data_IF_230299446707
#
_entry.id   IF_230299446707
#
_cell.length_a   1.000
_cell.length_b   1.000
_cell.length_c   1.000
_cell.angle_alpha   90.00
_cell.angle_beta   90.00
_cell.angle_gamma   90.00
#
_symmetry.space_group_name_H-M   'P 1'
#
loop_
_entity.id
_entity.type
_entity.pdbx_description
1 polymer ?
#
# COMPACT_ATOMS: atom_id res chain seq x y z
N UNK A 1 -10.42 13.97 5.41
CA UNK A 1 -9.77 13.64 4.23
C UNK A 1 -9.05 12.59 4.75
N UNK A 2 -9.56 11.01 3.69
CA UNK A 2 -8.59 9.50 4.14
C UNK A 2 -7.51 9.78 2.97
N UNK A 3 -6.43 10.54 3.04
CA UNK A 3 -5.00 10.35 2.08
C UNK A 3 -4.82 8.68 2.04
N UNK A 4 -4.74 8.63 1.31
CA UNK A 4 -4.14 7.08 0.88
C UNK A 4 -2.60 6.34 0.21
N UNK A 5 -2.42 5.45 0.16
CA UNK A 5 -1.12 5.38 0.26
C UNK A 5 -1.39 4.08 -1.34
N UNK A 6 -0.43 4.22 -2.13
CA UNK A 6 -0.44 3.47 -2.99
C UNK A 6 0.80 3.49 -3.90
N UNK A 7 1.30 2.21 -4.55
CA UNK A 7 2.49 1.77 -5.61
C UNK A 7 1.56 2.01 -7.26
N UNK A 8 2.04 2.88 -7.65
CA UNK A 8 1.82 2.99 -9.16
C UNK A 8 2.84 1.51 -10.11
N UNK A 9 2.18 0.72 -10.65
CA UNK A 9 2.38 -0.13 -11.12
C UNK A 9 2.51 -0.07 -12.61
N UNK A 10 1.68 0.44 -13.20
CA UNK A 10 1.63 0.73 -14.54
C UNK A 10 0.59 2.26 -15.22
N UNK A 11 1.18 2.79 -16.32
CA UNK A 11 0.82 3.88 -16.34
C UNK A 11 -0.41 3.37 -17.93
N UNK A 12 -1.35 3.66 -17.60
CA UNK A 12 -2.23 3.30 -19.26
C UNK A 12 -3.19 3.87 -19.52
N UNK A 13 -3.64 3.49 -20.87
CA UNK A 13 -4.35 4.55 -21.10
C UNK A 13 -5.91 3.61 -21.48
N UNK A 14 -6.70 4.78 -21.04
CA UNK A 14 -8.21 3.95 -20.72
C UNK A 14 -9.62 5.01 -21.33
N UNK A 15 -10.32 4.88 -22.20
CA UNK A 15 -10.90 5.65 -23.14
C UNK A 15 -10.47 6.93 -23.07
N UNK A 16 -9.14 6.96 -24.11
CA UNK A 16 -8.37 7.62 -24.58
C UNK A 16 -7.81 8.65 -23.06
N UNK A 17 -7.94 8.23 -21.80
CA UNK A 17 -7.13 9.31 -20.84
C UNK A 17 -6.09 8.28 -20.38
N UNK A 18 -4.86 9.05 -19.72
CA UNK A 18 -3.98 8.27 -19.08
C UNK A 18 -4.28 8.29 -17.87
N UNK A 19 -4.32 7.07 -17.60
CA UNK A 19 -4.46 6.62 -16.13
C UNK A 19 -3.50 5.62 -15.30
N UNK A 20 -3.42 5.83 -13.59
CA UNK A 20 -3.00 4.92 -13.54
C UNK A 20 -3.24 3.76 -12.62
N UNK A 21 -2.52 2.70 -12.77
CA UNK A 21 -3.16 1.28 -12.16
C UNK A 21 -2.32 1.46 -10.57
N UNK A 22 -2.82 1.64 -9.57
CA UNK A 22 -2.23 1.94 -8.57
C UNK A 22 -2.44 0.55 -7.51
N UNK A 23 -1.23 -0.12 -7.13
CA UNK A 23 -1.79 -1.22 -6.16
C UNK A 23 -1.98 -0.28 -4.91
N UNK A 24 -2.42 -1.18 -4.04
CA UNK A 24 -3.06 -1.08 -2.77
C UNK A 24 -2.46 -1.14 -1.83
N UNK A 25 -1.68 0.31 -0.94
CA UNK A 25 -1.16 0.18 0.57
C UNK A 25 -2.28 0.65 2.09
N UNK A 26 -2.01 -0.32 2.61
CA UNK A 26 -2.93 0.03 3.83
C UNK A 26 -1.97 -0.01 5.35
N UNK A 27 -2.79 0.86 5.88
CA UNK A 27 -2.52 0.88 7.64
C UNK A 27 -2.95 -0.42 8.30
N UNK A 28 -2.53 -0.84 9.30
CA UNK A 28 -2.78 -1.60 10.15
C UNK A 28 -4.62 -2.01 11.14
N UNK A 29 -5.09 -0.92 11.00
CA UNK A 29 -6.50 -0.83 11.10
C UNK A 29 -7.23 -1.38 9.94
N UNK A 30 -6.74 -1.59 8.85
CA UNK A 30 -7.18 -2.02 7.35
C UNK A 30 -7.27 -3.48 7.37
N UNK A 31 -6.05 -4.02 7.75
CA UNK A 31 -5.84 -5.52 7.91
C UNK A 31 -6.67 -6.35 8.11
N UNK A 32 -6.79 -7.69 7.50
CA UNK A 32 -7.65 -8.80 7.83
C UNK A 32 -7.49 -9.03 9.16
N UNK A 33 -8.97 -9.04 10.24
CA UNK A 33 -8.91 -9.08 11.59
C UNK A 33 -8.11 -10.53 12.24
N UNK A 34 -7.87 -11.75 11.61
CA UNK A 34 -7.26 -12.81 11.47
C UNK A 34 -5.73 -12.66 11.30
N UNK A 35 -5.38 -11.73 10.77
CA UNK A 35 -3.80 -11.23 10.84
C UNK A 35 -3.02 -10.23 11.70
N UNK A 36 -4.70 -9.51 12.02
CA UNK A 36 -3.99 -8.29 13.47
C UNK A 36 -3.76 -9.10 14.40
N UNK A 37 -2.68 -9.51 14.71
CA UNK A 37 -1.91 -10.15 16.11
C UNK A 37 -1.57 -8.98 17.01
N UNK A 38 -1.80 -9.18 18.26
CA UNK A 38 -1.18 -7.94 18.80
C UNK A 38 0.23 -7.68 18.70
N UNK A 39 1.10 -9.05 18.42
CA UNK A 39 2.64 -8.41 18.18
C UNK A 39 2.81 -7.17 17.27
N UNK A 40 2.09 -7.84 16.27
CA UNK A 40 1.86 -6.59 15.01
C UNK A 40 1.13 -5.13 15.16
N UNK A 41 0.24 -4.98 16.25
CA UNK A 41 -0.03 -4.01 16.65
C UNK A 41 1.29 -2.95 17.11
N UNK A 42 1.45 -3.86 18.44
CA UNK A 42 2.95 -2.84 18.90
C UNK A 42 4.01 -2.08 17.96
N UNK A 43 4.62 -3.29 16.89
CA UNK A 43 5.10 -2.72 15.96
C UNK A 43 4.54 -1.70 14.99
N UNK A 44 3.13 -1.77 15.07
CA UNK A 44 2.54 -0.47 14.00
C UNK A 44 2.56 0.89 14.79
N UNK A 45 3.71 1.46 15.05
CA UNK A 45 3.86 2.59 15.98
C UNK A 45 4.21 3.52 14.34
N UNK A 46 3.17 4.06 14.12
CA UNK A 46 3.40 5.46 12.90
C UNK A 46 3.40 5.02 11.55
N UNK A 47 4.53 4.09 11.13
CA UNK A 47 5.16 4.21 9.87
C UNK A 47 4.77 2.57 9.28
N UNK A 48 4.64 1.62 9.69
CA UNK A 48 4.33 0.21 9.18
C UNK A 48 2.85 0.47 8.13
N UNK A 49 3.18 -0.09 7.05
CA UNK A 49 2.52 -0.24 6.29
C UNK A 49 2.64 -1.99 5.73
N UNK A 50 1.12 -2.04 5.24
CA UNK A 50 1.08 -3.15 4.28
C UNK A 50 0.77 -3.36 2.85
N UNK A 51 1.31 -4.05 2.14
CA UNK A 51 1.04 -3.74 0.72
C UNK A 51 0.14 -5.21 0.62
N UNK A 52 -0.95 -4.76 -0.73
CA UNK A 52 -2.33 -5.78 -0.52
C UNK A 52 -2.05 -6.30 -2.09
N UNK A 53 -2.17 -7.27 -2.21
CA UNK A 53 -2.01 -8.34 -3.70
C UNK A 53 -2.77 -7.76 -4.48
N UNK A 54 -3.05 -8.21 -5.30
CA UNK A 54 -3.93 -8.07 -6.70
C UNK A 54 -5.06 -6.64 -6.60
N UNK A 55 -5.08 -6.63 -5.52
CA UNK A 55 -6.53 -5.10 -5.62
C UNK A 55 -5.41 -3.82 -6.30
N UNK A 56 -5.78 -3.70 -7.39
CA UNK A 56 -5.34 -2.70 -8.91
C UNK A 56 -6.55 -2.06 -8.70
N UNK A 57 -6.50 -0.35 -8.33
CA UNK A 57 -7.33 0.89 -9.15
C UNK A 57 -6.98 1.49 -9.52
N UNK A 58 -7.87 2.30 -10.38
CA UNK A 58 -7.19 2.56 -11.90
C UNK A 58 -7.77 4.17 -11.09
N UNK A 59 -6.96 5.18 -11.21
CA UNK A 59 -6.94 6.64 -10.36
C UNK A 59 -6.33 7.67 -12.00
N UNK A 60 -7.38 8.75 -11.76
CA UNK A 60 -6.43 10.09 -12.86
C UNK A 60 -5.30 10.93 -12.14
N UNK A 61 -4.41 10.94 -13.21
CA UNK A 61 -3.01 11.31 -12.70
C UNK A 61 -2.99 12.59 -11.54
N UNK A 62 -4.28 13.43 -11.74
CA UNK A 62 -4.64 14.94 -11.27
C UNK A 62 -5.27 14.38 -9.64
N UNK A 63 -5.31 12.59 -9.08
CA UNK A 63 -5.65 12.74 -7.53
C UNK A 63 -4.49 12.51 -7.30
N UNK A 64 -3.65 12.15 -7.86
CA UNK A 64 -2.22 11.88 -7.33
C UNK A 64 -1.41 13.37 -6.56
N UNK A 65 -1.80 13.55 -5.18
CA UNK A 65 -1.40 14.99 -4.29
C UNK A 65 0.00 14.60 -4.00
N UNK A 66 1.14 13.91 -3.73
CA UNK A 66 2.39 13.75 -3.81
C UNK A 66 3.00 12.48 -3.74
N UNK A 67 4.31 12.46 -3.47
CA UNK A 67 5.08 11.39 -3.55
C UNK A 67 5.53 10.57 -1.92
N UNK A 68 5.36 9.77 -1.86
CA UNK A 68 5.85 8.93 -0.35
C UNK A 68 6.61 8.26 -0.74
N UNK A 69 8.08 8.24 0.26
CA UNK A 69 9.49 6.93 0.00
C UNK A 69 8.77 5.82 0.73
N UNK A 70 9.40 5.01 0.40
CA UNK A 70 8.26 3.52 0.65
C UNK A 70 9.65 2.53 0.71
N UNK A 71 10.40 1.90 1.71
CA UNK A 71 10.78 0.60 1.79
C UNK A 71 10.27 -0.73 2.34
N UNK A 72 10.95 -1.63 1.97
CA UNK A 72 10.56 -2.96 2.73
C UNK A 72 11.16 -3.28 3.71
N UNK A 73 11.00 -3.86 4.56
CA UNK A 73 11.64 -3.42 6.15
C UNK A 73 12.84 -4.24 5.48
N UNK A 74 13.91 -4.02 5.84
CA UNK A 74 15.76 -4.49 5.53
C UNK A 74 16.25 -4.06 6.84
N UNK A 75 17.69 -4.48 7.59
CA UNK A 75 18.01 -3.85 8.94
C UNK A 75 17.93 -2.41 8.89
N UNK A 76 18.14 -1.44 8.07
CA UNK A 76 18.15 0.26 8.37
C UNK A 76 17.46 0.62 7.92
N UNK A 77 16.71 1.05 9.17
CA UNK A 77 15.14 1.78 9.24
C UNK A 77 15.84 3.59 8.64
N UNK A 78 16.64 4.28 8.78
CA UNK A 78 17.00 5.19 8.21
C UNK A 78 17.11 5.65 7.12
N UNK A 79 16.56 7.07 6.85
CA UNK A 79 16.28 8.08 5.50
C UNK A 79 14.71 7.10 4.85
N UNK A 80 13.55 6.42 4.99
CA UNK A 80 12.50 6.74 4.91
C UNK A 80 11.12 7.12 5.76
N UNK A 81 10.17 7.26 5.09
CA UNK A 81 9.11 7.72 5.77
C UNK A 81 7.87 6.71 5.95
N UNK A 82 8.09 5.78 5.01
CA UNK A 82 7.41 5.10 5.83
C UNK A 82 8.12 3.05 5.35
N UNK A 83 7.70 2.14 5.76
CA UNK A 83 8.25 0.94 5.48
C UNK A 83 6.58 -0.34 5.21
N UNK A 84 7.47 -1.03 4.01
CA UNK A 84 6.67 -2.16 4.66
C UNK A 84 6.85 -3.58 5.02
N UNK A 85 6.23 -3.65 6.41
CA UNK A 85 6.24 -4.85 7.14
C UNK A 85 5.95 -6.33 6.61
N UNK A 86 5.03 -5.98 5.47
CA UNK A 86 4.47 -7.52 5.13
C UNK A 86 3.45 -7.27 3.56
N UNK A 87 3.38 -8.14 2.65
CA UNK A 87 2.31 -8.28 1.59
C UNK A 87 1.54 -9.37 2.10
N UNK A 88 0.36 -9.03 1.71
CA UNK A 88 -1.10 -9.34 1.86
C UNK A 88 -1.44 -10.36 0.84
N UNK A 89 -1.35 -11.88 0.25
CA UNK A 89 -2.19 -12.43 -0.75
C UNK A 89 -3.53 -12.82 -0.40
N UNK A 90 -4.39 -12.29 -1.43
CA UNK A 90 -5.67 -12.77 -1.47
C UNK A 90 -5.23 -14.11 -1.83
N UNK A 91 -5.95 -15.17 -1.61
CA UNK A 91 -6.10 -16.35 -1.52
C UNK A 91 -7.26 -16.36 -2.36
N UNK A 92 -7.83 -16.85 -3.44
CA UNK A 92 -8.72 -16.73 -3.99
C UNK A 92 -9.09 -18.43 -4.64
N UNK A 93 -9.39 -19.34 -4.06
CA UNK A 93 -9.63 -20.84 -4.07
C UNK A 93 -10.60 -20.78 -5.00
N UNK A 94 -10.31 -21.79 -5.96
CA UNK A 94 -11.04 -22.57 -6.75
C UNK A 94 -12.46 -22.65 -6.31
#
# INVERSE_FOLDING_TARGET
>A
NDMRLGRIRAIVLANEILKLKIQKIIKFDKVPKNIQSSNRQVSSQSEEVWLVDQVINLVNKQEVIGHASITILSNNKEHYSYYINEIIYKFKGH
#
